data_IF_122359829450
#
_entry.id   IF_122359829450
#
_cell.length_a   1.000
_cell.length_b   1.000
_cell.length_c   1.000
_cell.angle_alpha   90.00
_cell.angle_beta   90.00
_cell.angle_gamma   90.00
#
_symmetry.space_group_name_H-M   'P 1'
#
loop_
_entity.id
_entity.type
_entity.pdbx_description
1 polymer ?
#
# COMPACT_ATOMS: atom_id res chain seq x y z
N UNK A 1 59.85 -9.19 -72.34
CA UNK A 1 59.18 -8.06 -71.66
C UNK A 1 58.10 -8.86 -70.56
N UNK A 2 58.52 -8.65 -69.15
CA UNK A 2 57.98 -9.79 -68.23
C UNK A 2 56.77 -8.13 -67.58
N UNK A 3 55.98 -8.37 -68.27
CA UNK A 3 54.45 -7.62 -67.74
C UNK A 3 54.16 -8.32 -65.80
N UNK A 4 54.65 -7.03 -65.31
CA UNK A 4 54.26 -8.04 -63.89
C UNK A 4 53.27 -7.13 -63.85
N UNK A 5 51.85 -7.79 -63.70
CA UNK A 5 50.76 -7.54 -63.26
C UNK A 5 50.89 -7.94 -61.82
N UNK A 6 51.37 -6.81 -60.86
CA UNK A 6 50.85 -6.39 -59.80
C UNK A 6 49.14 -6.69 -59.75
N UNK A 7 48.85 -7.46 -58.80
CA UNK A 7 47.64 -7.89 -58.71
C UNK A 7 47.89 -6.62 -57.39
N UNK A 8 47.20 -6.14 -57.65
CA UNK A 8 46.58 -4.92 -56.19
C UNK A 8 46.09 -5.58 -55.65
N UNK A 9 46.26 -6.36 -54.40
CA UNK A 9 45.57 -7.35 -53.40
C UNK A 9 44.50 -6.11 -52.70
N UNK A 10 43.73 -6.16 -53.22
CA UNK A 10 42.72 -5.50 -53.08
C UNK A 10 42.35 -5.99 -51.31
N UNK A 11 42.87 -5.38 -50.64
CA UNK A 11 43.02 -5.79 -48.92
C UNK A 11 41.37 -5.36 -49.10
N UNK A 12 40.14 -6.15 -49.38
CA UNK A 12 39.21 -6.10 -48.95
C UNK A 12 39.20 -6.24 -47.00
N UNK A 13 39.66 -4.82 -46.70
CA UNK A 13 39.29 -4.88 -45.58
C UNK A 13 38.21 -5.20 -45.08
N UNK A 14 38.40 -6.07 -44.58
CA UNK A 14 37.01 -6.60 -44.07
C UNK A 14 36.10 -6.20 -44.04
N UNK A 15 34.68 -6.02 -44.27
CA UNK A 15 33.70 -6.18 -43.83
C UNK A 15 34.04 -6.82 -42.20
N UNK A 16 34.52 -6.01 -41.11
CA UNK A 16 34.57 -6.14 -39.95
C UNK A 16 33.42 -6.02 -40.15
N UNK A 17 32.49 -7.09 -39.66
CA UNK A 17 31.13 -6.64 -38.96
C UNK A 17 31.08 -5.82 -37.92
N UNK A 18 30.79 -4.67 -38.86
CA UNK A 18 30.36 -4.03 -37.68
C UNK A 18 29.08 -4.66 -36.99
N UNK A 19 29.25 -5.13 -35.82
CA UNK A 19 28.49 -5.51 -34.72
C UNK A 19 27.34 -4.72 -34.63
N UNK A 20 26.22 -4.59 -35.05
CA UNK A 20 25.41 -3.78 -35.15
C UNK A 20 24.83 -4.02 -33.87
N UNK A 21 25.10 -3.17 -32.99
CA UNK A 21 24.66 -3.21 -31.24
C UNK A 21 23.01 -2.28 -31.19
N UNK A 22 22.65 -2.39 -32.38
CA UNK A 22 21.46 -1.40 -32.06
C UNK A 22 20.19 -2.29 -31.38
N UNK A 23 20.21 -3.73 -32.20
CA UNK A 23 19.18 -5.25 -31.48
C UNK A 23 19.91 -5.09 -29.90
N UNK A 24 20.77 -5.02 -29.98
CA UNK A 24 21.25 -5.30 -28.47
C UNK A 24 20.82 -4.46 -27.49
N UNK A 25 20.91 -3.15 -27.15
CA UNK A 25 20.51 -2.01 -26.61
C UNK A 25 19.17 -1.51 -26.98
N UNK A 26 18.14 -2.32 -27.85
CA UNK A 26 17.09 -2.52 -27.75
C UNK A 26 16.52 -3.14 -26.77
N UNK A 27 17.00 -4.53 -27.11
CA UNK A 27 16.71 -5.64 -25.60
C UNK A 27 17.01 -5.42 -24.31
N UNK A 28 17.36 -4.44 -24.21
CA UNK A 28 18.37 -4.55 -23.09
C UNK A 28 17.38 -2.84 -22.37
N UNK A 29 17.13 -2.04 -23.72
CA UNK A 29 16.18 -0.84 -23.16
C UNK A 29 14.64 -1.25 -22.34
N UNK A 30 14.21 -2.46 -23.40
CA UNK A 30 13.38 -2.91 -23.06
C UNK A 30 13.53 -3.68 -21.74
N UNK A 31 13.95 -4.54 -21.55
CA UNK A 31 14.30 -4.94 -19.98
C UNK A 31 14.54 -3.73 -18.96
N UNK A 32 15.59 -2.73 -19.23
CA UNK A 32 15.25 -1.79 -18.07
C UNK A 32 13.75 -1.47 -17.80
N UNK A 33 12.93 -1.08 -19.52
CA UNK A 33 11.54 -0.03 -18.91
C UNK A 33 10.80 -1.49 -18.21
N UNK A 34 10.85 -2.89 -18.37
CA UNK A 34 10.28 -3.53 -17.79
C UNK A 34 10.58 -4.27 -16.34
N UNK A 35 11.29 -4.12 -16.29
CA UNK A 35 11.67 -3.76 -14.58
C UNK A 35 11.17 -2.53 -13.90
N UNK A 36 11.76 -1.18 -14.22
CA UNK A 36 11.01 0.10 -13.58
C UNK A 36 9.49 -0.21 -13.60
N UNK A 37 8.79 -0.35 -14.87
CA UNK A 37 7.32 -0.78 -14.24
C UNK A 37 6.81 -1.89 -13.38
N UNK A 38 7.34 -3.09 -13.47
CA UNK A 38 7.20 -4.02 -12.78
C UNK A 38 7.32 -3.82 -11.16
N UNK A 39 8.80 -2.96 -10.77
CA UNK A 39 9.17 -2.44 -9.64
C UNK A 39 8.40 -1.67 -9.37
N UNK A 40 7.57 -0.84 -9.61
CA UNK A 40 6.11 0.33 -9.54
C UNK A 40 5.00 -0.23 -8.99
N UNK A 41 4.72 -1.27 -9.70
CA UNK A 41 3.80 -2.05 -9.49
C UNK A 41 3.67 -2.89 -8.24
N UNK A 42 4.79 -3.49 -7.73
CA UNK A 42 5.21 -4.15 -6.66
C UNK A 42 5.17 -3.13 -5.22
N UNK A 43 5.39 -1.66 -5.18
CA UNK A 43 5.43 -0.90 -4.41
C UNK A 43 3.82 -0.60 -3.74
N UNK A 44 3.06 -0.67 -4.74
CA UNK A 44 1.51 -0.33 -5.04
C UNK A 44 0.58 -1.38 -4.04
N UNK A 45 1.24 -2.64 -4.09
CA UNK A 45 0.63 -3.90 -3.69
C UNK A 45 1.02 -4.24 -2.85
N UNK A 46 2.10 -3.78 -2.25
CA UNK A 46 2.64 -3.69 -0.52
C UNK A 46 1.68 -3.23 0.46
N UNK A 47 1.11 -4.25 0.33
CA UNK A 47 0.24 -4.26 2.15
C UNK A 47 1.70 -3.86 2.88
N UNK A 48 1.43 -2.72 3.55
CA UNK A 48 1.97 -2.61 4.66
C UNK A 48 1.33 -3.47 5.73
N UNK A 49 2.19 -4.39 6.16
CA UNK A 49 1.68 -5.71 6.64
C UNK A 49 2.70 -4.54 7.80
N UNK A 50 1.58 -3.93 8.33
CA UNK A 50 2.71 -3.28 10.11
C UNK A 50 2.74 -4.47 10.42
N UNK A 51 3.82 -5.36 10.34
CA UNK A 51 4.15 -6.52 11.89
C UNK A 51 4.01 -5.03 13.16
N UNK A 52 3.38 -5.87 13.93
CA UNK A 52 3.49 -4.89 15.14
C UNK A 52 4.93 -4.76 15.40
N UNK A 53 5.04 -3.83 15.95
CA UNK A 53 6.76 -3.87 16.35
C UNK A 53 6.19 -3.42 17.76
N UNK A 54 6.49 -5.05 18.49
CA UNK A 54 5.94 -4.81 19.94
C UNK A 54 6.73 -4.09 20.49
N UNK A 55 7.20 -3.18 20.66
CA UNK A 55 7.86 -2.36 21.91
C UNK A 55 8.38 -1.03 21.36
N UNK A 56 7.85 -0.41 20.32
CA UNK A 56 7.88 1.07 20.65
C UNK A 56 6.37 1.61 21.15
N UNK A 57 6.68 2.55 22.14
CA UNK A 57 5.22 3.11 22.01
C UNK A 57 4.88 4.15 20.97
N UNK A 58 3.87 3.77 20.35
CA UNK A 58 3.13 4.65 19.09
C UNK A 58 3.14 5.95 20.02
N UNK A 59 4.08 6.86 19.42
CA UNK A 59 3.98 8.35 19.28
C UNK A 59 2.45 8.65 19.31
N UNK A 60 1.10 8.54 19.98
CA UNK A 60 0.02 9.09 19.40
C UNK A 60 0.47 10.47 19.52
N UNK A 61 0.12 10.76 18.28
CA UNK A 61 0.09 12.70 18.20
C UNK A 61 -0.93 13.39 19.11
N UNK A 62 -0.59 13.84 20.27
CA UNK A 62 -1.22 14.27 21.28
C UNK A 62 -2.81 15.06 20.23
N UNK A 63 -2.37 15.70 19.20
CA UNK A 63 -3.07 16.50 18.12
C UNK A 63 -4.25 15.69 17.67
N UNK A 64 -3.98 14.08 17.28
CA UNK A 64 -5.08 13.35 16.80
C UNK A 64 -5.63 12.55 17.74
N UNK A 65 -6.34 13.16 18.75
CA UNK A 65 -7.30 11.59 19.04
C UNK A 65 -8.03 11.09 18.14
N UNK A 66 -7.53 9.88 17.92
CA UNK A 66 -8.30 8.50 17.46
C UNK A 66 -9.65 8.30 18.52
N UNK A 67 -11.15 7.78 17.94
CA UNK A 67 -11.87 7.52 17.57
C UNK A 67 -11.79 5.64 18.05
N UNK A 68 -11.48 5.51 18.97
CA UNK A 68 -10.72 3.95 19.70
C UNK A 68 -12.10 3.07 19.69
N UNK A 69 -13.02 2.36 19.02
CA UNK A 69 -14.09 0.94 18.82
C UNK A 69 -13.24 -0.12 18.95
N UNK A 70 -13.70 -0.65 20.48
CA UNK A 70 -13.41 -1.91 20.70
C UNK A 70 -14.38 -2.92 20.37
N UNK A 71 -14.33 -4.01 20.33
CA UNK A 71 -15.26 -5.73 19.75
C UNK A 71 -14.67 -6.34 20.76
N UNK A 72 -15.42 -6.77 22.24
CA UNK A 72 -15.53 -7.90 23.18
C UNK A 72 -15.40 -9.30 22.71
N UNK A 73 -15.13 -10.42 23.16
CA UNK A 73 -15.10 -11.43 22.87
C UNK A 73 -16.50 -12.40 22.75
N UNK A 74 -17.10 -11.14 23.31
CA UNK A 74 -18.37 -11.11 23.63
C UNK A 74 -19.74 -10.62 22.86
N UNK A 75 -19.54 -9.72 21.71
CA UNK A 75 -19.44 -9.02 20.63
C UNK A 75 -20.04 -7.37 21.64
N UNK A 76 -19.47 -7.08 22.37
CA UNK A 76 -19.91 -6.01 23.21
C UNK A 76 -18.87 -4.96 22.97
N UNK A 77 -19.73 -3.46 22.33
CA UNK A 77 -18.77 -2.50 21.64
C UNK A 77 -18.66 -1.39 22.83
N UNK A 78 -17.20 -1.04 22.92
CA UNK A 78 -16.49 -0.30 24.20
C UNK A 78 -16.59 1.01 22.75
N UNK A 79 -16.95 2.36 23.27
CA UNK A 79 -16.71 3.79 22.40
C UNK A 79 -15.78 3.95 23.81
N UNK A 80 -14.82 4.91 24.01
CA UNK A 80 -14.10 5.85 24.68
C UNK A 80 -14.36 5.10 26.33
N UNK A 81 -14.13 4.33 26.39
CA UNK A 81 -14.09 3.17 27.90
C UNK A 81 -15.38 2.85 28.61
N UNK A 82 -16.63 3.02 27.23
CA UNK A 82 -17.48 2.38 28.17
C UNK A 82 -18.49 1.85 27.17
N UNK A 83 -19.18 0.96 27.67
CA UNK A 83 -20.13 -0.09 27.01
C UNK A 83 -21.39 0.74 26.32
N UNK A 84 -21.06 0.28 25.25
CA UNK A 84 -22.28 1.19 24.11
C UNK A 84 -23.30 0.07 23.70
N UNK A 85 -24.63 0.21 23.45
CA UNK A 85 -25.44 -0.73 22.81
C UNK A 85 -24.89 -0.27 20.86
N UNK A 86 -25.68 -1.47 20.79
CA UNK A 86 -25.82 -1.88 18.62
C UNK A 86 -26.42 -0.16 18.39
N UNK A 87 -27.32 0.26 19.02
CA UNK A 87 -28.07 1.41 18.57
C UNK A 87 -27.83 2.33 18.17
N UNK A 88 -26.74 3.11 19.40
CA UNK A 88 -26.10 3.86 20.20
C UNK A 88 -24.67 3.92 19.46
N UNK A 89 -24.19 3.35 18.87
CA UNK A 89 -22.88 3.39 18.31
C UNK A 89 -22.95 4.63 17.16
N UNK A 90 -23.96 4.77 16.43
CA UNK A 90 -23.93 5.94 15.77
C UNK A 90 -23.70 7.32 16.04
N UNK A 91 -24.52 7.43 17.05
CA UNK A 91 -25.16 8.59 17.68
C UNK A 91 -23.62 8.80 18.60
N UNK A 92 -22.77 7.84 19.01
CA UNK A 92 -21.60 8.21 20.13
C UNK A 92 -20.59 8.71 19.51
N UNK A 93 -20.64 8.14 17.91
CA UNK A 93 -19.53 8.29 16.90
C UNK A 93 -19.67 9.64 16.66
N UNK A 94 -20.98 10.15 16.39
CA UNK A 94 -20.93 11.19 16.04
C UNK A 94 -21.06 12.35 16.64
N UNK A 95 -20.92 12.10 18.26
CA UNK A 95 -20.76 13.32 18.88
C UNK A 95 -18.96 13.14 18.93
N UNK A 96 -18.20 11.82 19.18
CA UNK A 96 -16.77 12.51 19.06
C UNK A 96 -16.42 12.82 17.81
N UNK A 97 -17.10 12.60 16.66
CA UNK A 97 -16.87 13.06 15.66
C UNK A 97 -16.85 14.73 15.63
N UNK A 98 -18.04 15.15 16.38
CA UNK A 98 -18.21 16.67 16.49
C UNK A 98 -17.34 17.36 17.16
N UNK A 99 -16.43 16.83 18.46
CA UNK A 99 -15.82 17.17 19.18
C UNK A 99 -14.13 17.63 18.73
N UNK A 100 -13.85 16.63 17.77
CA UNK A 100 -12.93 16.26 16.93
C UNK A 100 -13.07 16.08 15.29
N UNK A 101 -13.28 16.75 14.38
CA UNK A 101 -13.81 16.75 13.32
C UNK A 101 -12.59 15.66 12.58
N UNK A 102 -11.01 15.89 12.62
CA UNK A 102 -10.11 15.26 11.84
C UNK A 102 -9.75 13.80 12.47
N UNK A 103 -10.53 13.42 13.71
CA UNK A 103 -10.47 11.91 14.80
C UNK A 103 -10.36 10.92 13.26
N UNK A 104 -9.62 10.16 13.21
CA UNK A 104 -10.22 8.65 12.43
C UNK A 104 -10.42 7.73 13.33
N UNK A 105 -11.46 7.06 12.52
CA UNK A 105 -12.17 6.22 13.95
C UNK A 105 -11.20 4.53 13.51
N UNK A 106 -10.66 4.14 14.80
CA UNK A 106 -10.20 2.96 14.57
C UNK A 106 -10.70 1.85 15.49
N UNK A 107 -11.41 0.81 14.66
CA UNK A 107 -12.04 -0.49 15.48
C UNK A 107 -10.57 -1.42 15.05
N UNK A 108 -11.04 -1.86 16.67
CA UNK A 108 -10.33 -2.99 17.39
C UNK A 108 -11.18 -4.13 17.62
N UNK A 109 -11.40 -5.17 16.74
CA UNK A 109 -12.37 -6.62 16.99
C UNK A 109 -11.13 -7.49 17.54
N UNK A 110 -12.01 -7.96 18.49
CA UNK A 110 -11.49 -9.42 19.00
C UNK A 110 -11.32 -10.25 18.34
N UNK A 111 -10.62 -11.38 17.79
CA UNK A 111 -11.11 -12.69 16.94
C UNK A 111 -11.84 -13.41 16.98
N UNK A 112 -12.27 -13.67 18.16
CA UNK A 112 -13.72 -14.12 18.56
C UNK A 112 -15.31 -13.38 18.13
N UNK A 113 -15.15 -11.55 17.96
CA UNK A 113 -15.96 -11.37 17.79
C UNK A 113 -16.54 -11.40 16.13
N UNK A 114 -17.93 -10.91 16.04
CA UNK A 114 -18.56 -11.19 14.61
C UNK A 114 -18.45 -10.33 13.81
N UNK A 115 -17.99 -10.99 12.40
CA UNK A 115 -17.55 -10.30 11.27
C UNK A 115 -18.87 -9.07 11.15
N UNK A 116 -20.05 -9.04 11.69
CA UNK A 116 -20.98 -8.86 11.12
C UNK A 116 -21.61 -7.30 12.56
N UNK A 117 -21.04 -7.50 13.80
CA UNK A 117 -20.93 -6.38 14.48
C UNK A 117 -19.96 -5.49 13.87
N UNK A 118 -18.75 -6.05 13.85
CA UNK A 118 -17.51 -4.94 13.05
C UNK A 118 -18.14 -4.29 11.59
N UNK A 119 -19.24 -4.89 11.15
CA UNK A 119 -19.87 -4.15 9.74
C UNK A 119 -20.40 -3.23 9.52
N UNK A 120 -21.12 -3.52 11.02
CA UNK A 120 -22.51 -2.80 11.46
C UNK A 120 -21.38 -1.26 12.31
N UNK A 121 -20.24 -1.58 12.59
CA UNK A 121 -19.88 -0.05 13.39
C UNK A 121 -18.96 0.39 12.08
N UNK A 122 -18.20 0.13 10.75
CA UNK A 122 -18.34 0.57 9.93
C UNK A 122 -18.93 1.23 9.29
N UNK A 123 -20.32 0.75 8.88
CA UNK A 123 -21.79 1.20 8.25
C UNK A 123 -22.02 2.50 9.51
N UNK A 124 -22.03 2.60 10.58
CA UNK A 124 -22.10 3.00 11.53
C UNK A 124 -21.53 4.63 11.44
N UNK A 125 -20.00 4.02 11.47
CA UNK A 125 -19.18 5.45 11.33
C UNK A 125 -19.13 6.00 9.94
N UNK A 126 -19.23 5.13 8.88
CA UNK A 126 -19.85 6.11 7.53
C UNK A 126 -21.15 6.65 7.75
N UNK A 127 -22.10 6.73 8.34
CA UNK A 127 -23.45 7.72 8.31
C UNK A 127 -22.97 8.51 9.46
N UNK A 128 -22.09 8.33 10.17
CA UNK A 128 -21.88 9.44 11.20
C UNK A 128 -21.22 10.74 10.40
N UNK A 129 -20.45 10.12 9.09
CA UNK A 129 -19.78 11.50 8.52
C UNK A 129 -17.97 11.13 8.40
N UNK A 130 -18.04 9.89 9.16
CA UNK A 130 -16.24 9.52 9.18
C UNK A 130 -16.34 8.84 8.01
N UNK A 131 -15.05 8.75 7.24
CA UNK A 131 -14.65 8.30 5.65
C UNK A 131 -13.37 7.66 6.49
N UNK A 132 -12.42 7.97 7.48
CA UNK A 132 -11.14 7.58 7.57
C UNK A 132 -11.25 6.89 9.21
N UNK A 133 -11.80 5.52 8.48
CA UNK A 133 -12.00 4.02 9.19
C UNK A 133 -10.82 3.26 8.94
N UNK A 134 -10.32 2.62 9.92
CA UNK A 134 -8.76 1.68 10.21
C UNK A 134 -9.04 0.40 11.04
N UNK A 135 -8.69 -0.69 10.15
CA UNK A 135 -8.70 -1.71 11.54
C UNK A 135 -7.36 -1.88 12.17
N UNK A 136 -7.38 -2.09 13.58
CA UNK A 136 -6.41 -2.87 14.13
C UNK A 136 -6.78 -3.67 14.30
N UNK A 137 -5.52 -4.97 14.38
CA UNK A 137 -4.92 -5.99 14.96
C UNK A 137 -4.67 -5.92 16.45
#
# INVERSE_FOLDING_TARGET
MVVRRTFGRSREEGDEEQINLTPMLDVVFIMLIFFIVTATFVKEVGLDVNQPDEDKPKTVDPNKKSIVVRITNRDRIIIAQRDVDWRSVRANIERLHAENPEAPVVIQPHPESRTETMIHIFDSARQAGVYNVSLAQ
#
